data_IF_334811399487
#
_entry.id   IF_334811399487
#
_cell.length_a   1.000
_cell.length_b   1.000
_cell.length_c   1.000
_cell.angle_alpha   90.00
_cell.angle_beta   90.00
_cell.angle_gamma   90.00
#
_symmetry.space_group_name_H-M   'P 1'
#
loop_
_entity.id
_entity.type
_entity.pdbx_description
1 polymer ?
#
# COMPACT_ATOMS: atom_id res chain seq x y z
N UNK A 1 -37.45 14.61 -7.57
CA UNK A 1 -37.13 13.18 -6.95
C UNK A 1 -35.63 13.09 -6.73
N UNK A 2 -35.31 12.82 -5.48
CA UNK A 2 -33.88 12.80 -5.52
C UNK A 2 -33.26 11.11 -5.55
N UNK A 3 -32.56 10.54 -6.56
CA UNK A 3 -32.20 9.44 -6.43
C UNK A 3 -30.57 9.35 -5.95
N UNK A 4 -29.92 8.35 -5.60
CA UNK A 4 -28.13 8.20 -5.31
C UNK A 4 -27.86 6.78 -5.96
N UNK A 5 -26.49 6.49 -6.45
CA UNK A 5 -25.96 5.74 -7.11
C UNK A 5 -24.77 5.45 -7.10
N UNK A 6 -24.03 4.53 -6.96
CA UNK A 6 -22.55 4.08 -6.74
C UNK A 6 -22.03 3.77 -8.06
N UNK A 7 -22.91 3.19 -9.10
CA UNK A 7 -23.26 2.70 -10.37
C UNK A 7 -22.24 4.13 -11.41
N UNK A 8 -21.72 3.94 -12.23
CA UNK A 8 -21.12 5.20 -13.16
C UNK A 8 -21.99 5.02 -14.24
N UNK A 9 -22.18 6.23 -14.22
CA UNK A 9 -23.43 6.59 -15.27
C UNK A 9 -23.13 7.36 -16.73
N UNK A 10 -21.56 7.09 -16.68
CA UNK A 10 -20.70 7.30 -18.20
C UNK A 10 -19.98 6.22 -18.78
N UNK A 11 -19.92 4.92 -18.02
CA UNK A 11 -19.58 3.13 -18.69
C UNK A 11 -18.06 3.92 -18.94
N UNK A 12 -17.48 4.68 -18.66
CA UNK A 12 -16.07 4.80 -18.51
C UNK A 12 -15.26 3.97 -17.79
N UNK A 13 -15.46 3.45 -16.42
CA UNK A 13 -14.81 2.42 -15.75
C UNK A 13 -15.37 1.02 -16.43
N UNK A 14 -13.80 0.21 -17.30
CA UNK A 14 -13.69 -0.52 -17.59
C UNK A 14 -13.79 -2.01 -16.46
N UNK A 15 -15.22 -2.70 -17.44
CA UNK A 15 -15.21 -4.26 -16.61
C UNK A 15 -16.57 -4.63 -15.98
N UNK A 16 -17.49 -3.56 -15.38
CA UNK A 16 -18.39 -4.13 -14.51
C UNK A 16 -19.60 -3.44 -15.41
N UNK A 17 -20.62 -4.69 -16.67
CA UNK A 17 -21.47 -4.59 -16.70
C UNK A 17 -22.96 -4.21 -16.23
N UNK A 18 -22.96 -3.53 -14.99
CA UNK A 18 -24.31 -2.62 -14.45
C UNK A 18 -24.28 -1.26 -15.04
N UNK A 19 -24.70 -0.85 -15.94
CA UNK A 19 -25.36 0.44 -16.35
C UNK A 19 -26.72 0.37 -16.06
N UNK A 20 -26.93 1.92 -15.78
CA UNK A 20 -28.14 2.58 -15.41
C UNK A 20 -28.77 2.19 -16.77
N UNK A 21 -30.33 1.91 -16.85
CA UNK A 21 -31.07 2.54 -17.71
C UNK A 21 -31.02 4.60 -18.34
N UNK A 22 -30.27 4.13 -19.71
CA UNK A 22 -30.41 5.71 -20.65
C UNK A 22 -31.94 6.11 -20.36
N UNK A 23 -32.94 5.45 -20.26
CA UNK A 23 -33.94 6.38 -20.49
C UNK A 23 -34.60 6.96 -18.44
N UNK A 24 -33.96 5.73 -17.76
CA UNK A 24 -34.04 6.62 -16.35
C UNK A 24 -32.83 8.00 -16.06
N UNK A 25 -31.93 7.47 -16.63
CA UNK A 25 -30.65 8.81 -16.52
C UNK A 25 -31.35 10.06 -17.21
N UNK A 26 -32.02 9.86 -18.15
CA UNK A 26 -33.01 11.18 -18.96
C UNK A 26 -33.87 12.13 -17.92
N UNK A 27 -34.40 11.28 -17.04
CA UNK A 27 -35.23 12.01 -15.76
C UNK A 27 -34.81 12.47 -14.92
N UNK A 28 -33.60 12.57 -15.14
CA UNK A 28 -32.85 13.53 -13.74
C UNK A 28 -32.13 14.64 -14.87
N UNK A 29 -32.61 15.90 -14.36
CA UNK A 29 -31.59 17.15 -15.12
C UNK A 29 -30.42 17.44 -14.70
N UNK A 30 -30.06 17.24 -13.25
CA UNK A 30 -28.89 17.73 -12.60
C UNK A 30 -28.43 16.25 -12.07
N UNK A 31 -27.21 15.84 -12.51
CA UNK A 31 -25.79 15.01 -11.72
C UNK A 31 -25.00 15.20 -11.04
N UNK A 32 -25.18 15.18 -9.84
CA UNK A 32 -23.64 15.54 -8.66
C UNK A 32 -22.98 14.25 -9.05
N UNK A 33 -21.49 14.40 -8.93
CA UNK A 33 -21.01 13.44 -8.63
C UNK A 33 -20.21 13.61 -7.47
N UNK A 34 -19.80 12.53 -6.75
CA UNK A 34 -19.40 12.90 -5.28
C UNK A 34 -18.27 12.04 -5.02
N UNK A 35 -16.81 12.49 -5.11
CA UNK A 35 -16.23 11.59 -5.33
C UNK A 35 -15.22 11.23 -4.09
N UNK A 36 -14.47 10.71 -4.00
CA UNK A 36 -13.75 10.34 -3.02
C UNK A 36 -13.07 11.48 -2.12
N UNK A 37 -13.29 11.82 -0.99
CA UNK A 37 -12.10 12.99 0.07
C UNK A 37 -10.91 13.07 -0.29
N UNK A 38 -10.36 14.36 -0.60
CA UNK A 38 -9.13 14.44 -0.26
C UNK A 38 -8.43 14.31 1.01
N UNK A 39 -7.26 15.07 1.57
CA UNK A 39 -6.92 14.72 2.43
C UNK A 39 -7.42 15.71 3.10
N UNK A 40 -7.29 17.23 3.16
CA UNK A 40 -7.80 18.24 3.44
C UNK A 40 -9.49 17.83 4.32
N UNK A 41 -9.80 17.33 3.01
CA UNK A 41 -11.72 16.98 3.73
C UNK A 41 -12.02 15.77 4.63
N UNK A 42 -10.77 14.85 4.72
CA UNK A 42 -10.73 14.20 5.01
C UNK A 42 -10.02 14.38 7.22
N UNK A 43 -9.49 14.97 6.72
CA UNK A 43 -8.86 15.99 8.01
C UNK A 43 -9.98 16.91 8.95
N UNK A 44 -10.95 17.80 8.03
CA UNK A 44 -11.72 17.82 8.68
C UNK A 44 -12.85 17.54 9.04
N UNK A 45 -13.18 16.28 8.55
CA UNK A 45 -14.01 15.13 8.94
C UNK A 45 -13.48 14.46 10.35
N UNK A 46 -12.63 14.28 10.52
CA UNK A 46 -12.40 13.56 11.61
C UNK A 46 -12.25 14.90 12.71
N UNK A 47 -11.53 15.65 12.50
CA UNK A 47 -11.46 17.08 13.28
C UNK A 47 -13.18 17.51 13.98
N UNK A 48 -14.22 17.42 13.18
CA UNK A 48 -15.20 17.61 13.07
C UNK A 48 -16.19 16.31 14.31
N UNK A 49 -15.49 15.59 13.74
CA UNK A 49 -16.28 13.62 14.54
C UNK A 49 -15.49 14.01 15.79
N UNK A 50 -14.55 13.67 15.97
CA UNK A 50 -13.77 13.71 16.98
C UNK A 50 -13.80 14.66 18.41
N UNK A 51 -14.03 16.06 18.19
CA UNK A 51 -14.41 17.06 18.58
C UNK A 51 -15.74 17.11 18.84
N UNK A 52 -16.97 17.20 17.91
CA UNK A 52 -18.66 16.83 18.64
C UNK A 52 -18.51 15.92 19.80
N UNK A 53 -17.80 14.79 20.69
CA UNK A 53 -17.85 13.82 21.65
C UNK A 53 -17.10 14.63 22.82
N UNK A 54 -16.44 15.42 22.80
CA UNK A 54 -16.05 16.85 23.87
C UNK A 54 -15.15 16.24 24.78
N UNK A 55 -14.58 14.85 24.74
CA UNK A 55 -14.20 14.14 25.95
C UNK A 55 -12.52 13.89 25.61
N UNK A 56 -11.73 14.10 24.37
CA UNK A 56 -10.62 13.85 23.99
C UNK A 56 -10.05 15.01 23.36
N UNK A 57 -8.97 15.44 23.87
CA UNK A 57 -8.05 15.92 22.68
C UNK A 57 -7.46 15.00 21.63
N UNK A 58 -7.51 15.04 20.93
CA UNK A 58 -6.66 14.04 20.08
C UNK A 58 -5.69 15.68 19.30
N UNK A 59 -4.65 14.83 19.37
CA UNK A 59 -3.28 15.98 18.67
C UNK A 59 -3.73 16.40 17.15
N UNK A 60 -3.27 17.46 16.66
CA UNK A 60 -3.54 17.24 15.18
C UNK A 60 -3.04 16.15 14.34
N UNK A 61 -1.53 16.53 14.91
CA UNK A 61 -0.28 14.78 14.29
C UNK A 61 -1.54 13.92 14.11
N UNK A 62 -2.33 13.22 15.02
CA UNK A 62 -2.14 11.95 15.07
C UNK A 62 -3.75 12.37 14.05
N UNK A 63 -4.69 13.20 13.81
CA UNK A 63 -5.50 13.51 13.05
C UNK A 63 -4.80 13.30 11.12
N UNK A 64 -3.58 14.35 11.32
CA UNK A 64 -2.89 14.48 10.03
C UNK A 64 -2.47 13.17 9.40
N UNK A 65 -2.10 12.48 10.40
CA UNK A 65 -1.77 11.16 10.23
C UNK A 65 -2.73 10.13 9.64
N UNK A 66 -3.67 9.94 10.33
CA UNK A 66 -4.75 9.44 10.05
C UNK A 66 -5.70 9.81 8.43
N UNK A 67 -5.75 10.97 8.73
CA UNK A 67 -5.87 11.65 7.17
C UNK A 67 -4.98 11.27 5.64
N UNK A 68 -3.88 10.93 6.50
CA UNK A 68 -2.38 10.65 5.37
C UNK A 68 -2.93 9.40 4.95
N UNK A 69 -3.20 8.27 5.58
CA UNK A 69 -2.97 7.08 5.41
C UNK A 69 -3.97 6.58 5.36
N UNK A 70 -5.39 7.41 5.46
CA UNK A 70 -7.01 6.70 4.65
C UNK A 70 -7.06 6.81 2.90
N UNK A 71 -6.19 7.75 2.51
CA UNK A 71 -6.10 8.11 0.90
C UNK A 71 -7.10 6.99 0.01
N UNK A 72 -7.61 8.10 -0.42
CA UNK A 72 -8.57 6.82 -1.42
C UNK A 72 -9.67 5.76 -0.44
N UNK A 73 -9.97 6.58 0.40
CA UNK A 73 -11.43 5.68 1.16
C UNK A 73 -12.26 6.91 1.58
N UNK A 74 -13.40 6.42 1.74
CA UNK A 74 -14.56 6.77 1.59
C UNK A 74 -15.11 7.22 3.45
N UNK A 75 -15.51 8.66 3.29
CA UNK A 75 -15.90 8.78 5.11
C UNK A 75 -16.56 7.63 5.85
N UNK A 76 -17.02 7.31 5.26
CA UNK A 76 -18.09 5.81 6.03
C UNK A 76 -16.51 4.91 6.79
N UNK A 77 -15.82 4.80 5.85
CA UNK A 77 -14.53 4.15 6.39
C UNK A 77 -14.05 4.76 7.85
N UNK A 78 -13.85 5.67 7.46
CA UNK A 78 -13.21 7.04 8.68
C UNK A 78 -14.14 6.77 9.57
N UNK A 79 -15.52 6.91 9.19
CA UNK A 79 -16.49 6.56 10.53
C UNK A 79 -16.40 5.24 11.19
N UNK A 80 -16.45 4.53 10.27
CA UNK A 80 -16.37 2.68 11.13
C UNK A 80 -15.12 2.55 11.58
N UNK A 81 -13.77 3.22 11.32
CA UNK A 81 -12.64 3.28 12.07
C UNK A 81 -12.28 3.91 13.56
N UNK A 82 -13.43 5.04 13.70
CA UNK A 82 -13.49 5.85 14.75
C UNK A 82 -14.95 4.62 16.02
N UNK A 83 -15.72 4.25 15.33
CA UNK A 83 -16.88 3.49 15.93
C UNK A 83 -15.86 2.35 16.47
N UNK A 84 -14.99 1.87 15.57
CA UNK A 84 -14.18 0.91 16.36
C UNK A 84 -13.69 1.05 17.87
N UNK A 85 -12.47 2.08 17.44
CA UNK A 85 -11.28 2.88 18.24
C UNK A 85 -12.56 2.92 19.44
N UNK A 86 -13.41 3.38 19.64
CA UNK A 86 -14.61 4.14 20.86
C UNK A 86 -14.95 2.42 21.08
N UNK A 87 -15.69 1.28 20.72
CA UNK A 87 -15.82 -0.10 21.11
C UNK A 87 -15.16 -0.86 21.51
N UNK A 88 -13.41 -0.26 21.49
CA UNK A 88 -12.04 -0.86 21.69
C UNK A 88 -12.09 -0.37 23.43
N UNK A 89 -11.39 1.00 23.55
CA UNK A 89 -11.72 1.93 24.42
C UNK A 89 -12.51 1.34 25.51
N UNK A 90 -14.04 1.11 24.87
CA UNK A 90 -14.64 0.83 25.95
C UNK A 90 -14.86 -0.52 26.43
N UNK A 91 -14.26 -1.15 25.78
CA UNK A 91 -14.21 -3.14 25.93
C UNK A 91 -12.62 -2.36 27.14
N UNK A 92 -12.04 -2.03 27.09
CA UNK A 92 -11.06 -1.91 27.82
C UNK A 92 -11.22 -0.98 29.18
N UNK A 93 -12.19 -0.32 29.29
CA UNK A 93 -12.22 0.64 30.00
C UNK A 93 -11.75 2.00 30.31
N UNK A 94 -11.12 1.80 29.41
CA UNK A 94 -10.46 3.35 28.94
C UNK A 94 -11.08 4.31 28.18
N UNK A 95 -10.44 5.42 28.15
CA UNK A 95 -10.95 6.36 26.83
C UNK A 95 -10.12 6.22 25.77
N UNK A 96 -10.84 7.04 24.53
CA UNK A 96 -10.36 7.00 23.51
C UNK A 96 -9.17 8.16 23.16
N UNK A 97 -7.85 7.76 22.92
CA UNK A 97 -6.83 8.09 22.41
C UNK A 97 -6.20 8.09 21.08
N UNK A 98 -5.29 8.88 20.74
CA UNK A 98 -5.00 8.73 19.48
C UNK A 98 -4.48 7.42 19.26
N UNK A 99 -3.68 7.15 19.59
CA UNK A 99 -2.81 5.97 19.62
C UNK A 99 -3.91 4.37 19.42
N UNK A 100 -5.24 4.40 19.89
CA UNK A 100 -6.31 3.65 19.80
C UNK A 100 -7.08 3.94 18.58
N UNK A 101 -7.03 4.77 18.46
CA UNK A 101 -7.61 5.38 16.76
C UNK A 101 -6.60 4.82 15.74
N UNK A 102 -5.66 5.15 15.93
CA UNK A 102 -4.44 4.46 14.61
C UNK A 102 -4.48 2.69 15.14
N UNK A 103 -4.52 2.39 15.84
CA UNK A 103 -4.48 0.71 15.74
C UNK A 103 -6.23 0.36 15.34
N UNK A 104 -7.00 1.47 15.81
CA UNK A 104 -8.26 1.15 14.88
C UNK A 104 -8.33 1.26 13.76
N UNK A 105 -7.68 1.88 13.00
CA UNK A 105 -7.21 1.82 11.45
C UNK A 105 -6.27 0.78 11.28
N UNK A 106 -5.19 0.26 11.76
CA UNK A 106 -4.62 -1.22 11.23
C UNK A 106 -5.85 -2.05 11.12
N UNK A 107 -6.67 -2.07 12.78
CA UNK A 107 -7.69 -3.24 12.93
C UNK A 107 -8.59 -3.61 11.89
N UNK A 108 -9.17 -2.69 11.40
CA UNK A 108 -10.21 -2.46 9.99
C UNK A 108 -9.61 -3.04 8.82
N UNK A 109 -8.11 -2.45 8.77
CA UNK A 109 -8.00 -2.90 7.32
C UNK A 109 -7.20 -4.23 6.89
N UNK A 110 -6.19 -4.45 8.56
CA UNK A 110 -5.70 -5.43 8.28
C UNK A 110 -6.05 -6.91 9.15
N UNK A 111 -7.28 -6.35 10.09
CA UNK A 111 -7.32 -7.62 11.18
C UNK A 111 -6.72 -6.95 12.36
N UNK A 112 -7.03 -8.56 13.41
CA UNK A 112 -6.87 -8.57 14.61
C UNK A 112 -5.11 -8.94 15.00
N UNK A 113 -4.75 -8.62 15.84
CA UNK A 113 -3.34 -8.67 16.12
C UNK A 113 -2.83 -10.15 16.27
N UNK A 114 -1.90 -10.50 15.67
CA UNK A 114 -1.37 -11.68 16.36
C UNK A 114 0.19 -11.50 16.84
N UNK A 115 0.72 -12.80 17.84
CA UNK A 115 1.78 -12.90 18.04
C UNK A 115 2.77 -13.48 17.71
N UNK A 116 4.26 -13.71 17.28
CA UNK A 116 4.80 -14.61 16.73
C UNK A 116 5.94 -14.75 17.98
N UNK A 117 6.62 -15.90 17.61
CA UNK A 117 8.18 -16.13 18.16
C UNK A 117 9.13 -14.64 17.91
N UNK A 118 9.99 -14.47 18.25
CA UNK A 118 10.88 -13.27 18.17
C UNK A 118 11.58 -13.53 16.74
N UNK A 119 12.26 -14.70 16.59
CA UNK A 119 13.14 -14.94 15.34
C UNK A 119 12.15 -14.59 14.33
N UNK A 120 11.16 -14.54 14.47
CA UNK A 120 9.92 -14.18 13.28
C UNK A 120 9.96 -12.19 13.17
N UNK A 121 9.70 -11.64 14.35
CA UNK A 121 10.02 -10.36 13.96
C UNK A 121 11.40 -9.87 13.48
N UNK A 122 12.42 -10.68 13.64
CA UNK A 122 13.89 -9.96 12.90
C UNK A 122 13.59 -10.23 11.58
N UNK A 123 13.07 -11.26 11.22
CA UNK A 123 12.96 -11.73 9.82
C UNK A 123 11.84 -10.71 8.91
N UNK A 124 10.57 -10.59 9.48
CA UNK A 124 9.99 -9.23 9.02
C UNK A 124 10.40 -7.80 9.54
N UNK A 125 11.25 -7.42 10.29
CA UNK A 125 12.57 -6.39 10.47
C UNK A 125 12.82 -5.89 8.94
N UNK A 126 13.64 -6.61 8.65
CA UNK A 126 14.59 -7.32 7.53
C UNK A 126 13.52 -6.62 5.85
N UNK A 127 12.70 -7.86 6.63
CA UNK A 127 11.82 -7.43 5.12
C UNK A 127 11.20 -6.43 4.71
N UNK A 128 10.38 -5.76 5.78
CA UNK A 128 9.40 -4.44 5.56
C UNK A 128 10.83 -3.29 5.35
N UNK A 129 12.18 -3.49 6.27
CA UNK A 129 13.07 -2.06 5.59
C UNK A 129 13.75 -2.38 4.62
N UNK A 130 13.96 -3.41 3.98
CA UNK A 130 13.86 -3.88 2.69
C UNK A 130 13.13 -3.17 1.75
N UNK A 131 11.74 -3.39 1.56
CA UNK A 131 10.47 -2.43 1.00
C UNK A 131 10.81 -0.81 1.27
N UNK A 132 10.81 -0.27 2.66
CA UNK A 132 11.21 1.31 2.43
C UNK A 132 12.57 1.54 2.24
N UNK A 133 13.62 0.92 2.29
CA UNK A 133 14.56 1.66 1.52
C UNK A 133 14.71 1.16 -0.22
N UNK A 134 14.41 0.37 -0.93
CA UNK A 134 13.73 0.15 -2.04
C UNK A 134 13.13 1.49 -2.62
N UNK A 135 12.09 1.97 -2.07
CA UNK A 135 10.82 3.27 -1.97
C UNK A 135 12.12 4.42 -2.23
N UNK A 136 12.68 4.25 -1.32
CA UNK A 136 13.20 5.25 -0.88
C UNK A 136 14.18 6.04 -1.59
N UNK A 137 14.88 4.78 -2.44
CA UNK A 137 16.14 4.88 -3.38
C UNK A 137 15.27 4.86 -5.07
N UNK A 138 14.12 4.63 -4.93
CA UNK A 138 12.78 5.29 -6.55
C UNK A 138 12.28 6.47 -5.71
N UNK A 139 12.81 7.30 -5.03
CA UNK A 139 12.56 8.33 -5.09
C UNK A 139 10.34 8.28 -4.27
N UNK A 140 10.30 7.05 -4.06
CA UNK A 140 9.03 7.31 -3.23
C UNK A 140 9.02 7.59 -1.92
N UNK A 141 8.19 8.10 -0.76
CA UNK A 141 8.47 8.51 0.57
C UNK A 141 7.80 7.02 1.15
N UNK A 142 8.21 6.39 1.72
CA UNK A 142 7.99 5.72 2.60
C UNK A 142 7.17 6.63 4.19
N UNK A 143 5.87 6.19 4.11
CA UNK A 143 4.97 7.12 5.37
C UNK A 143 5.09 6.46 6.63
N UNK A 144 4.95 5.21 6.75
CA UNK A 144 4.30 4.36 7.65
C UNK A 144 5.61 2.50 7.55
N UNK A 145 5.94 2.40 8.18
CA UNK A 145 6.39 1.06 8.41
C UNK A 145 6.33 0.46 9.81
N UNK A 146 5.97 -0.83 9.60
CA UNK A 146 5.21 -1.63 11.20
C UNK A 146 5.80 -3.55 10.83
N UNK A 147 5.77 -3.67 12.03
CA UNK A 147 6.33 -5.30 11.96
C UNK A 147 5.32 -5.82 12.75
N UNK A 148 4.03 -5.02 13.44
CA UNK A 148 2.79 -5.42 13.78
C UNK A 148 2.25 -6.53 13.07
N UNK A 149 2.31 -8.08 13.43
CA UNK A 149 1.57 -8.77 12.81
C UNK A 149 -0.23 -8.87 12.98
N UNK A 150 -0.89 -8.53 11.67
CA UNK A 150 -2.45 -9.01 11.30
C UNK A 150 -3.08 -9.78 10.39
N UNK A 151 -3.98 -9.99 11.07
CA UNK A 151 -4.95 -11.20 9.94
C UNK A 151 -3.21 -11.96 9.25
N UNK A 152 -3.66 -11.33 8.03
CA UNK A 152 -3.00 -12.49 6.77
C UNK A 152 -1.41 -11.80 7.03
N UNK A 153 -0.95 -10.65 7.30
CA UNK A 153 -0.02 -9.66 7.14
C UNK A 153 0.92 -9.73 8.52
N UNK A 154 2.51 -10.31 8.04
CA UNK A 154 3.41 -10.33 9.15
C UNK A 154 3.98 -8.71 9.50
N UNK A 155 4.28 -7.50 8.70
CA UNK A 155 4.08 -6.41 8.85
C UNK A 155 3.47 -5.62 7.23
N UNK A 156 3.70 -4.39 7.42
CA UNK A 156 3.63 -3.80 6.11
C UNK A 156 4.40 -2.56 5.99
N UNK A 157 4.47 -1.90 4.73
CA UNK A 157 5.42 -0.62 4.59
C UNK A 157 3.67 0.06 4.14
N UNK A 158 3.72 1.48 4.26
CA UNK A 158 2.86 2.32 3.19
C UNK A 158 4.06 3.04 2.58
N UNK A 159 3.09 3.81 1.22
CA UNK A 159 4.16 4.95 0.72
C UNK A 159 3.19 6.00 1.42
N UNK A 160 3.36 7.59 0.91
CA UNK A 160 2.86 8.73 0.35
C UNK A 160 2.45 8.51 -1.23
N UNK A 161 1.38 8.81 -1.02
CA UNK A 161 0.73 8.26 -2.61
C UNK A 161 0.94 9.53 -3.03
N UNK A 162 1.79 9.35 -4.00
CA UNK A 162 2.12 9.93 -4.95
C UNK A 162 0.43 10.27 -6.66
N UNK A 163 -0.26 10.32 -5.67
CA UNK A 163 -1.74 11.12 -6.85
C UNK A 163 -1.56 11.23 -7.83
N UNK A 164 -0.85 12.43 -8.07
CA UNK A 164 -0.54 13.26 -8.98
C UNK A 164 0.48 13.09 -10.08
N UNK A 165 1.03 12.10 -10.35
CA UNK A 165 2.09 12.03 -11.45
C UNK A 165 1.26 11.35 -12.66
N UNK A 166 1.33 12.45 -13.61
CA UNK A 166 0.19 12.39 -14.68
C UNK A 166 0.86 10.84 -15.99
N UNK A 167 2.19 10.51 -15.47
CA UNK A 167 2.65 9.53 -16.71
C UNK A 167 3.56 9.16 -15.67
N UNK A 168 3.82 7.81 -15.59
CA UNK A 168 4.86 7.23 -15.35
C UNK A 168 6.05 6.63 -16.33
N UNK A 169 7.05 6.58 -16.42
CA UNK A 169 8.26 6.40 -16.96
C UNK A 169 8.69 4.75 -16.88
N UNK A 170 9.11 4.04 -17.86
CA UNK A 170 9.69 2.70 -17.71
C UNK A 170 10.51 2.57 -16.58
N UNK A 171 11.10 3.44 -15.85
CA UNK A 171 12.19 3.82 -14.97
C UNK A 171 11.39 3.49 -13.98
N UNK A 172 10.07 4.39 -13.85
CA UNK A 172 9.20 4.60 -12.21
C UNK A 172 8.67 3.15 -12.15
N UNK A 173 8.29 2.67 -13.11
CA UNK A 173 7.57 0.75 -13.08
C UNK A 173 9.03 0.10 -12.78
N UNK A 174 9.85 0.06 -13.03
CA UNK A 174 10.84 -0.77 -12.53
C UNK A 174 11.51 -0.53 -10.96
N UNK A 175 11.28 0.48 -10.61
CA UNK A 175 11.48 0.98 -9.17
C UNK A 175 10.03 0.23 -8.43
N UNK A 176 9.22 0.67 -9.05
CA UNK A 176 7.95 -0.24 -8.38
C UNK A 176 8.02 -1.66 -8.22
N UNK A 177 8.51 -2.63 -9.26
CA UNK A 177 8.73 -3.97 -8.90
C UNK A 177 10.03 -3.96 -8.02
N UNK A 178 11.36 -3.48 -8.11
CA UNK A 178 11.94 -3.46 -7.31
C UNK A 178 11.36 -3.59 -5.76
N UNK A 179 10.79 -2.56 -5.82
CA UNK A 179 10.54 -2.19 -4.34
C UNK A 179 9.25 -3.18 -3.84
N UNK A 180 8.89 -4.26 -4.81
CA UNK A 180 8.38 -5.00 -4.24
C UNK A 180 8.90 -6.66 -4.04
N UNK A 181 10.02 -6.57 -4.73
CA UNK A 181 11.00 -7.41 -5.06
C UNK A 181 11.69 -7.16 -3.66
N UNK A 182 11.38 -6.26 -2.65
CA UNK A 182 13.00 -5.67 -1.81
C UNK A 182 12.99 -6.39 -0.86
N UNK A 183 11.55 -6.73 -0.06
CA UNK A 183 11.42 -7.50 0.92
C UNK A 183 12.36 -9.02 0.87
N UNK A 184 11.93 -9.96 -0.01
CA UNK A 184 12.45 -10.86 -0.33
C UNK A 184 14.10 -10.87 -0.70
N UNK A 185 14.29 -9.98 -1.47
CA UNK A 185 15.98 -9.52 -1.67
C UNK A 185 16.61 -9.46 -0.08
N UNK A 186 15.86 -8.75 0.72
CA UNK A 186 16.39 -8.23 1.97
C UNK A 186 16.79 -9.53 2.60
N UNK A 187 15.72 -10.00 2.71
CA UNK A 187 16.04 -11.74 3.54
C UNK A 187 16.87 -12.13 2.95
N UNK A 188 17.31 -12.53 1.37
CA UNK A 188 18.64 -13.16 0.96
C UNK A 188 19.38 -12.53 1.16
N UNK A 189 19.77 -11.19 1.06
CA UNK A 189 20.98 -10.47 1.43
C UNK A 189 21.65 -10.93 2.97
N UNK A 190 20.49 -10.75 4.19
CA UNK A 190 20.60 -10.91 5.48
C UNK A 190 21.04 -12.45 6.28
N UNK A 191 19.51 -13.03 5.49
CA UNK A 191 19.96 -14.71 5.98
C UNK A 191 20.39 -15.49 4.92
N UNK A 192 20.36 -15.02 4.13
CA UNK A 192 20.80 -16.09 3.00
C UNK A 192 19.67 -16.57 1.89
N UNK A 193 20.23 -17.33 1.17
CA UNK A 193 18.75 -17.72 -0.10
C UNK A 193 17.75 -18.72 0.19
N UNK A 194 18.40 -19.71 1.60
CA UNK A 194 16.78 -20.94 1.76
C UNK A 194 15.75 -19.61 3.17
N UNK A 195 16.67 -18.56 3.94
CA UNK A 195 15.59 -18.30 4.53
C UNK A 195 14.95 -17.22 3.64
N UNK A 196 14.75 -16.65 2.11
CA UNK A 196 14.16 -16.08 1.80
C UNK A 196 13.28 -17.09 0.86
N UNK A 197 13.30 -18.44 0.76
CA UNK A 197 12.55 -19.24 0.04
C UNK A 197 11.18 -19.64 0.92
N UNK A 198 10.49 -18.77 1.68
CA UNK A 198 9.29 -18.55 2.12
C UNK A 198 8.08 -18.20 1.34
N UNK A 199 6.84 -18.68 1.89
CA UNK A 199 5.44 -18.00 1.48
C UNK A 199 5.05 -16.52 1.31
N UNK A 200 6.10 -15.63 2.77
CA UNK A 200 6.02 -14.49 3.59
C UNK A 200 5.58 -13.64 2.21
N UNK A 201 6.70 -13.56 1.07
CA UNK A 201 6.56 -12.52 -0.04
C UNK A 201 5.97 -12.89 -1.58
N UNK A 202 4.90 -13.71 -0.83
CA UNK A 202 3.82 -13.96 -2.16
C UNK A 202 2.92 -13.17 -3.02
N UNK A 203 2.91 -12.36 -1.78
CA UNK A 203 2.11 -10.97 -2.25
C UNK A 203 2.81 -9.91 -3.04
N UNK A 204 4.25 -10.05 -2.37
CA UNK A 204 5.17 -8.96 -3.25
C UNK A 204 5.53 -9.56 -4.56
N UNK A 205 5.63 -10.68 -4.75
CA UNK A 205 5.89 -11.50 -5.90
C UNK A 205 4.50 -11.50 -7.25
N UNK A 206 3.28 -11.69 -6.25
CA UNK A 206 2.21 -10.96 -7.05
C UNK A 206 2.21 -10.18 -7.77
N UNK A 207 2.23 -8.82 -6.76
CA UNK A 207 2.71 -7.33 -7.54
C UNK A 207 3.71 -7.15 -8.30
N UNK A 208 5.18 -7.85 -7.68
CA UNK A 208 5.97 -7.37 -8.67
C UNK A 208 5.59 -8.46 -11.02
N UNK A 209 4.78 -9.34 -10.38
CA UNK A 209 3.98 -10.23 -11.84
C UNK A 209 3.23 -9.23 -12.74
N UNK A 210 2.37 -8.74 -11.53
CA UNK A 210 1.53 -7.93 -12.36
C UNK A 210 1.88 -6.37 -13.25
N UNK A 211 2.95 -5.81 -12.33
CA UNK A 211 3.90 -4.56 -13.06
C UNK A 211 4.57 -4.97 -13.92
N UNK A 212 5.53 -6.01 -13.72
CA UNK A 212 6.21 -6.33 -14.88
C UNK A 212 5.26 -7.12 -16.15
N UNK A 213 4.49 -7.71 -16.00
CA UNK A 213 3.48 -8.03 -17.26
C UNK A 213 2.67 -6.80 -17.64
N UNK A 214 2.31 -5.43 -16.71
CA UNK A 214 1.87 -4.09 -17.62
C UNK A 214 2.98 -3.43 -18.04
N UNK A 215 3.86 -3.50 -17.82
CA UNK A 215 5.32 -2.87 -18.55
C UNK A 215 5.19 -3.57 -19.69
N UNK A 216 5.45 -4.99 -20.07
CA UNK A 216 5.36 -5.67 -21.48
C UNK A 216 4.88 -5.57 -22.29
N UNK A 217 3.18 -5.72 -21.78
CA UNK A 217 1.90 -6.32 -22.59
C UNK A 217 1.19 -5.04 -22.68
N UNK A 218 0.85 -4.37 -21.47
CA UNK A 218 -0.03 -3.03 -21.55
C UNK A 218 0.44 -1.84 -22.15
N UNK A 219 1.18 -1.65 -21.64
CA UNK A 219 2.36 -0.29 -21.63
C UNK A 219 3.19 0.00 -23.00
N UNK A 220 3.29 -1.18 -23.46
CA UNK A 220 4.16 -1.21 -24.58
C UNK A 220 5.68 -0.46 -24.20
N UNK A 221 6.06 -0.48 -22.78
CA UNK A 221 7.29 -0.33 -22.51
C UNK A 221 8.46 -1.70 -23.05
N UNK A 222 8.22 -2.24 -23.89
CA UNK A 222 9.48 -3.52 -24.57
C UNK A 222 9.74 -3.08 -25.63
N UNK A 223 10.78 -3.20 -26.07
CA UNK A 223 11.53 -2.96 -27.26
C UNK A 223 11.34 -4.15 -27.79
N UNK A 224 10.85 -4.76 -27.48
CA UNK A 224 10.50 -6.12 -29.09
C UNK A 224 9.28 -5.99 -29.09
N UNK A 225 8.29 -5.18 -28.14
CA UNK A 225 6.60 -5.15 -28.98
C UNK A 225 6.29 -3.90 -28.43
N UNK A 226 5.14 -3.58 -29.54
CA UNK A 226 4.36 -2.35 -29.66
C UNK A 226 3.33 -3.10 -29.52
N UNK A 227 3.30 -3.81 -29.11
CA UNK A 227 1.51 -4.30 -28.81
C UNK A 227 1.00 -3.72 -27.59
N UNK A 228 -0.40 -3.71 -27.05
CA UNK A 228 -0.84 -3.11 -26.09
C UNK A 228 -2.35 -3.84 -25.46
N UNK A 229 -2.06 -4.95 -25.16
CA UNK A 229 -2.42 -6.36 -24.91
C UNK A 229 -3.04 -6.24 -22.79
N UNK A 230 -4.34 -6.49 -22.54
CA UNK A 230 -4.18 -6.76 -21.15
C UNK A 230 -4.08 -8.07 -20.77
N UNK A 231 -3.35 -8.37 -19.70
CA UNK A 231 -2.78 -9.91 -19.39
C UNK A 231 -4.46 -10.79 -19.58
N UNK A 232 -5.50 -10.33 -19.18
CA UNK A 232 -6.41 -11.39 -19.37
C UNK A 232 -6.51 -11.72 -20.90
N UNK A 233 -6.23 -10.67 -21.88
CA UNK A 233 -6.49 -10.92 -23.29
C UNK A 233 -4.91 -11.89 -23.60
N UNK A 234 -3.62 -11.74 -23.24
CA UNK A 234 -2.93 -12.28 -23.67
C UNK A 234 -2.76 -14.30 -22.87
N UNK A 235 -2.91 -13.98 -21.91
CA UNK A 235 -3.18 -15.75 -21.53
C UNK A 235 -4.39 -16.25 -21.86
N UNK A 236 -5.29 -15.98 -22.75
CA UNK A 236 -6.21 -16.72 -23.52
C UNK A 236 -5.43 -16.62 -25.38
N UNK A 237 -4.11 -16.60 -25.69
CA UNK A 237 -3.79 -16.75 -27.02
C UNK A 237 -2.35 -17.64 -26.88
N UNK A 238 -1.45 -17.76 -27.68
CA UNK A 238 -1.03 -19.00 -28.51
C UNK A 238 0.45 -18.08 -27.44
N UNK A 239 0.41 -16.65 -27.35
CA UNK A 239 1.36 -15.93 -27.17
C UNK A 239 2.21 -16.01 -25.60
N UNK A 240 1.03 -16.26 -24.77
CA UNK A 240 0.70 -16.70 -23.78
C UNK A 240 1.88 -16.86 -22.68
N UNK A 241 2.82 -18.13 -23.13
CA UNK A 241 4.02 -18.74 -22.98
C UNK A 241 5.21 -17.43 -22.99
N UNK A 242 5.34 -17.01 -24.64
CA UNK A 242 6.48 -15.79 -24.37
C UNK A 242 6.25 -14.61 -23.65
N UNK A 243 5.03 -14.67 -23.25
CA UNK A 243 5.03 -12.97 -22.36
C UNK A 243 5.05 -13.84 -21.20
N UNK A 244 5.11 -15.09 -20.38
CA UNK A 244 5.22 -15.57 -19.23
C UNK A 244 6.60 -15.54 -18.81
N UNK A 245 7.61 -15.91 -20.38
CA UNK A 245 9.26 -16.15 -20.25
C UNK A 245 10.04 -14.78 -20.02
N UNK A 246 9.01 -13.84 -20.92
CA UNK A 246 9.80 -11.96 -20.26
C UNK A 246 9.42 -11.73 -19.40
N UNK A 247 8.42 -11.86 -18.80
CA UNK A 247 8.09 -11.45 -17.77
C UNK A 247 9.03 -12.29 -16.74
N UNK A 248 9.42 -13.64 -16.91
CA UNK A 248 10.17 -13.84 -16.01
C UNK A 248 11.24 -13.43 -16.05
N UNK A 249 12.22 -13.23 -17.19
CA UNK A 249 13.38 -12.46 -17.61
C UNK A 249 13.33 -10.96 -16.95
N UNK A 250 12.68 -10.29 -17.27
CA UNK A 250 12.51 -8.89 -16.64
C UNK A 250 12.67 -9.24 -14.90
N UNK A 251 12.17 -9.66 -14.11
CA UNK A 251 11.63 -10.12 -12.83
C UNK A 251 12.71 -10.44 -12.35
N UNK A 252 13.47 -11.67 -12.81
CA UNK A 252 14.88 -11.95 -12.26
C UNK A 252 16.27 -10.72 -12.69
N UNK A 253 16.02 -10.16 -13.52
CA UNK A 253 16.89 -8.93 -13.80
C UNK A 253 16.50 -8.34 -12.85
N UNK A 254 15.64 -7.65 -12.59
CA UNK A 254 14.99 -6.56 -11.62
C UNK A 254 15.06 -7.41 -10.12
N UNK A 255 15.23 -8.73 -9.78
CA UNK A 255 15.57 -8.96 -8.31
C UNK A 255 17.28 -8.93 -8.60
N UNK A 256 17.73 -9.43 -9.27
CA UNK A 256 19.22 -8.90 -9.34
C UNK A 256 20.03 -7.28 -8.75
N UNK A 257 19.21 -6.41 -9.58
CA UNK A 257 19.44 -5.04 -9.25
C UNK A 257 18.65 -4.99 -7.92
N UNK A 258 17.94 -5.57 -7.19
CA UNK A 258 17.29 -5.21 -5.81
C UNK A 258 18.24 -5.75 -4.68
N UNK A 259 18.64 -7.08 -4.90
CA UNK A 259 19.92 -7.49 -4.42
C UNK A 259 21.33 -6.82 -4.17
N UNK A 260 21.31 -6.36 -5.07
CA UNK A 260 22.07 -5.06 -5.23
C UNK A 260 21.96 -3.60 -4.68
N UNK A 261 20.97 -3.53 -4.82
CA UNK A 261 20.93 -2.28 -4.15
C UNK A 261 20.46 -2.53 -2.51
N UNK A 262 20.22 -3.62 -2.05
CA UNK A 262 19.83 -4.02 -0.58
C UNK A 262 21.25 -4.26 -0.37
N UNK A 263 22.28 -4.58 -1.18
CA UNK A 263 23.89 -4.58 -0.33
C UNK A 263 24.68 -3.62 -0.25
N UNK A 264 24.39 -2.55 -1.50
CA UNK A 264 24.88 -1.40 -1.31
C UNK A 264 24.18 -0.42 0.22
N UNK A 265 22.96 -0.57 0.71
CA UNK A 265 22.71 -0.02 1.82
C UNK A 265 22.00 -0.96 3.17
N UNK A 266 22.80 -1.86 2.91
CA UNK A 266 23.08 -2.86 4.20
C UNK A 266 22.99 -2.22 5.62
N UNK A 267 23.83 -0.98 5.48
CA UNK A 267 23.31 -0.54 6.97
C UNK A 267 21.92 0.01 7.30
N UNK A 268 21.71 1.35 6.29
CA UNK A 268 20.04 1.42 6.21
C UNK A 268 19.15 0.62 6.56
N UNK A 269 19.84 -0.58 5.96
CA UNK A 269 17.99 -1.22 5.94
C UNK A 269 18.21 -2.39 7.31
N UNK A 270 19.60 -2.50 8.22
CA UNK A 270 19.91 -3.00 9.07
C UNK A 270 19.28 -1.87 10.55
N UNK A 271 19.73 -0.41 10.40
CA UNK A 271 19.71 0.49 10.62
C UNK A 271 18.03 0.45 11.31
N UNK A 272 17.02 0.65 10.16
CA UNK A 272 15.66 0.64 10.27
C UNK A 272 15.13 -0.61 10.68
N UNK A 273 15.60 -1.86 10.52
CA UNK A 273 15.21 -2.99 10.97
C UNK A 273 15.78 -2.88 12.67
N UNK A 274 16.80 -2.65 13.22
CA UNK A 274 16.80 -2.34 14.58
C UNK A 274 15.41 -1.25 15.00
N UNK A 275 15.44 -0.51 14.51
CA UNK A 275 14.49 0.88 15.10
C UNK A 275 13.26 0.00 14.88
N UNK A 276 12.46 -0.45 14.23
CA UNK A 276 11.41 -1.87 14.00
C UNK A 276 11.86 -2.16 15.44
N UNK A 277 12.49 -3.09 15.23
CA UNK A 277 12.17 -4.35 16.56
C UNK A 277 12.00 -3.63 18.01
N UNK A 278 12.64 -1.77 18.29
CA UNK A 278 12.18 -1.72 19.23
C UNK A 278 10.74 -0.77 19.41
N UNK A 279 10.55 -0.41 18.58
CA UNK A 279 9.02 0.33 18.76
C UNK A 279 7.95 -0.49 17.32
N UNK A 280 8.10 -1.27 17.21
CA UNK A 280 7.73 -2.14 16.39
C UNK A 280 6.35 -1.68 14.77
N UNK A 281 6.92 0.19 14.82
CA UNK A 281 6.29 0.95 13.54
C UNK A 281 7.62 1.93 13.49
N UNK A 282 7.64 2.57 12.45
CA UNK A 282 8.14 4.26 12.02
C UNK A 282 7.47 4.53 11.64
N UNK A 283 7.56 6.30 11.76
CA UNK A 283 6.69 7.20 10.88
C UNK A 283 7.70 7.88 10.37
N UNK A 284 7.13 8.60 8.88
CA UNK A 284 7.70 9.61 7.84
C UNK A 284 8.88 10.02 8.23
N UNK A 285 8.76 10.66 9.41
CA UNK A 285 9.65 11.26 9.83
C UNK A 285 11.31 10.71 10.57
N UNK A 286 11.12 9.73 11.17
CA UNK A 286 11.77 8.66 11.87
C UNK A 286 12.25 7.76 10.59
N UNK A 287 11.45 7.58 9.38
CA UNK A 287 12.59 6.45 8.51
C UNK A 287 13.26 7.37 7.52
N UNK A 288 13.08 9.02 7.45
CA UNK A 288 13.40 9.91 6.78
C UNK A 288 15.59 10.31 7.72
N UNK A 289 14.99 10.23 8.68
CA UNK A 289 16.39 10.59 9.50
C UNK A 289 17.12 9.74 9.47
N UNK A 290 16.40 8.40 9.31
CA UNK A 290 17.62 6.97 9.80
C UNK A 290 18.42 6.80 8.47
N UNK A 291 17.58 7.38 7.56
CA UNK A 291 18.00 7.18 6.11
C UNK A 291 19.42 8.59 5.59
N UNK A 292 18.62 9.49 5.82
CA UNK A 292 19.90 10.59 6.00
C UNK A 292 21.18 10.76 7.00
N UNK A 293 20.78 10.06 8.09
CA UNK A 293 21.77 9.94 9.12
C UNK A 293 22.54 8.92 8.40
N UNK A 294 22.29 7.76 7.88
CA UNK A 294 23.29 6.60 7.87
C UNK A 294 23.63 6.48 6.43
#
# INVERSE_FOLDING_TARGET
VLAATNYDLDGSVSGKKRRIDPALLRRFDNRIYVDLPNEEERKQYLELKLNQKGKNKISEDIISNLAARTTGQSIAILQNVIELAMRNAAKAGTELSGERLLDALEEYNYGEKKTWEQGYYESVAIHESGHAYAAWCAGEKPSYVTIVSRGNFGGYMQHENSENKPNYSREDLLGKIRTSLAGRAAEKVFFGREASLNTGASSDLRSATDMAMRVIATYGMDEENLVCLSPEQILNTTLAKEFIERTNRLLKEQMKETENLICSGREKVEALAKKLLEQNHLTQNEIQDIFDET
#
